data_IF_710911885904
#
_entry.id   IF_710911885904
#
_cell.length_a   1.000
_cell.length_b   1.000
_cell.length_c   1.000
_cell.angle_alpha   90.00
_cell.angle_beta   90.00
_cell.angle_gamma   90.00
#
_symmetry.space_group_name_H-M   'P 1'
#
loop_
_entity.id
_entity.type
_entity.pdbx_description
1 polymer ?
#
# COMPACT_ATOMS: atom_id res chain seq x y z
N UNK A 1 -9.01 -3.25 -16.18
CA UNK A 1 -7.98 -4.31 -15.87
C UNK A 1 -8.03 -5.43 -16.08
N UNK A 2 -7.66 -6.39 -16.71
CA UNK A 2 -7.95 -7.72 -16.22
C UNK A 2 -6.95 -7.87 -15.36
N UNK A 3 -7.15 -9.16 -14.47
CA UNK A 3 -6.29 -10.11 -13.97
C UNK A 3 -5.35 -10.74 -14.96
N UNK A 4 -5.31 -11.38 -16.10
CA UNK A 4 -3.98 -11.73 -16.77
C UNK A 4 -3.01 -10.38 -16.87
N UNK A 5 -3.58 -9.33 -16.26
CA UNK A 5 -2.57 -8.07 -16.76
C UNK A 5 -1.66 -8.00 -15.38
N UNK A 6 -2.07 -8.42 -14.40
CA UNK A 6 -1.05 -8.08 -13.00
C UNK A 6 0.44 -8.89 -13.35
N UNK A 7 0.76 -8.00 -12.57
CA UNK A 7 2.25 -8.88 -12.20
C UNK A 7 3.07 -8.40 -10.76
N UNK A 8 3.78 -8.98 -10.41
CA UNK A 8 4.58 -8.94 -8.86
C UNK A 8 4.98 -7.45 -8.92
N UNK A 9 4.48 -6.48 -8.05
CA UNK A 9 4.85 -5.17 -7.63
C UNK A 9 3.58 -4.49 -8.38
N UNK A 10 2.67 -5.21 -9.40
CA UNK A 10 1.04 -4.51 -9.13
C UNK A 10 0.29 -3.99 -8.28
N UNK A 11 -0.64 -3.18 -8.02
CA UNK A 11 -1.54 -2.61 -6.90
C UNK A 11 -2.90 -3.66 -7.49
N UNK A 12 -3.88 -4.15 -6.56
CA UNK A 12 -4.47 -4.35 -6.98
C UNK A 12 -5.93 -4.20 -5.64
N UNK A 13 -7.10 -4.67 -5.74
CA UNK A 13 -8.02 -4.43 -4.96
C UNK A 13 -8.21 -5.81 -4.62
N UNK A 14 -8.29 -5.83 -3.12
CA UNK A 14 -8.84 -7.78 -2.68
C UNK A 14 -9.58 -7.61 -1.13
N UNK A 15 -11.13 -7.54 -1.15
CA UNK A 15 -12.19 -7.86 -0.30
C UNK A 15 -11.69 -6.32 -0.01
N UNK A 16 -11.84 -5.66 -0.82
CA UNK A 16 -12.06 -3.73 -0.66
C UNK A 16 -10.93 -3.36 0.26
N UNK A 17 -9.84 -3.80 0.19
CA UNK A 17 -8.00 -3.46 0.35
C UNK A 17 -7.09 -3.41 -0.48
N UNK A 18 -6.58 -2.37 -0.63
CA UNK A 18 -5.57 -2.13 -1.48
C UNK A 18 -4.55 -3.02 -1.47
N UNK A 19 -3.95 -3.87 -2.18
CA UNK A 19 -2.83 -4.30 -1.98
C UNK A 19 -1.79 -4.67 -3.16
N UNK A 20 -0.63 -4.95 -2.71
CA UNK A 20 0.60 -5.09 -3.69
C UNK A 20 0.26 -6.10 -3.85
N UNK A 21 0.78 -6.91 -5.39
CA UNK A 21 1.14 -8.17 -5.90
C UNK A 21 2.18 -9.14 -5.16
N UNK A 22 2.55 -9.53 -4.63
CA UNK A 22 3.67 -10.49 -3.88
C UNK A 22 4.25 -11.28 -5.18
N UNK A 23 3.35 -12.45 -5.50
CA UNK A 23 3.32 -13.32 -6.47
C UNK A 23 1.72 -13.34 -7.22
N UNK A 24 2.20 -14.35 -8.54
CA UNK A 24 1.13 -14.66 -8.67
C UNK A 24 1.71 -16.22 -9.58
N UNK A 25 0.59 -17.19 -9.86
CA UNK A 25 0.68 -18.45 -10.25
C UNK A 25 -0.57 -18.49 -11.47
N UNK A 26 -0.38 -18.76 -12.46
CA UNK A 26 -1.51 -19.26 -13.92
C UNK A 26 -1.56 -20.47 -13.83
N UNK A 27 -2.91 -21.25 -13.75
CA UNK A 27 -3.11 -22.44 -14.15
C UNK A 27 -4.44 -22.80 -15.17
N UNK A 28 -4.12 -23.81 -16.17
CA UNK A 28 -4.82 -23.74 -17.26
C UNK A 28 -5.57 -24.34 -17.26
N UNK A 29 -6.88 -24.58 -16.52
CA UNK A 29 -7.86 -26.13 -16.68
C UNK A 29 -8.03 -26.64 -17.66
N UNK A 30 -8.08 -27.89 -17.91
CA UNK A 30 -8.78 -28.44 -19.19
C UNK A 30 -9.60 -27.76 -19.88
N UNK A 31 -10.05 -28.85 -20.93
CA UNK A 31 -11.02 -28.33 -22.29
C UNK A 31 -11.77 -27.57 -21.90
N UNK A 32 -12.39 -27.32 -20.89
CA UNK A 32 -13.58 -26.53 -20.59
C UNK A 32 -13.57 -25.09 -19.66
N UNK A 33 -12.14 -24.89 -19.04
CA UNK A 33 -12.59 -23.84 -18.30
C UNK A 33 -11.45 -22.76 -19.00
N UNK A 34 -12.00 -21.75 -18.22
CA UNK A 34 -11.28 -20.89 -18.12
C UNK A 34 -9.75 -20.55 -17.34
N UNK A 35 -8.53 -19.88 -18.05
CA UNK A 35 -7.32 -19.62 -17.32
C UNK A 35 -7.56 -19.18 -16.00
N UNK A 36 -6.99 -19.44 -14.79
CA UNK A 36 -6.98 -18.96 -13.30
C UNK A 36 -5.98 -18.33 -13.04
N UNK A 37 -6.10 -17.77 -12.23
CA UNK A 37 -4.67 -16.55 -11.55
C UNK A 37 -5.08 -16.80 -9.99
N UNK A 38 -3.54 -17.44 -9.62
CA UNK A 38 -3.68 -16.83 -7.98
C UNK A 38 -2.80 -16.10 -7.84
N UNK A 39 -3.47 -15.12 -6.78
CA UNK A 39 -2.73 -13.78 -6.20
C UNK A 39 -2.38 -13.94 -5.20
N UNK A 40 -0.82 -13.65 -4.83
CA UNK A 40 -1.01 -13.97 -3.39
C UNK A 40 -0.12 -12.24 -3.37
N UNK A 41 -0.72 -11.38 -2.29
CA UNK A 41 -0.95 -10.22 -2.35
C UNK A 41 -0.44 -9.76 -0.58
N UNK A 42 -0.08 -8.71 -0.40
CA UNK A 42 0.16 -8.17 0.85
C UNK A 42 -0.96 -6.72 0.77
N UNK A 43 -2.03 -6.29 1.75
CA UNK A 43 -2.38 -5.21 1.95
C UNK A 43 -1.40 -4.04 2.07
N UNK A 44 -1.83 -2.62 1.35
CA UNK A 44 -0.98 -1.80 1.40
C UNK A 44 -0.54 -1.03 3.25
N UNK A 45 -1.73 -1.17 3.70
CA UNK A 45 -2.16 -0.45 4.82
C UNK A 45 -2.09 -1.13 5.81
N UNK A 46 -2.72 -2.48 6.38
CA UNK A 46 -2.58 -3.19 6.96
C UNK A 46 -1.54 -4.05 7.05
N UNK A 47 -0.95 -4.10 6.04
CA UNK A 47 0.02 -5.45 6.17
C UNK A 47 -0.27 -6.62 5.75
N UNK A 48 -1.86 -7.16 6.06
CA UNK A 48 -2.42 -8.32 6.00
C UNK A 48 -2.08 -9.23 4.95
N UNK A 49 -1.23 -10.24 4.88
CA UNK A 49 -1.62 -11.34 3.10
C UNK A 49 -2.61 -11.69 2.74
N UNK A 50 -3.30 -11.22 1.78
CA UNK A 50 -4.36 -12.32 1.06
C UNK A 50 -3.71 -12.62 -0.22
N UNK A 51 -4.68 -14.17 -0.22
CA UNK A 51 -4.64 -14.55 -1.65
C UNK A 51 -5.85 -14.88 -2.22
N UNK A 52 -6.34 -14.78 -3.91
CA UNK A 52 -7.54 -15.03 -4.08
C UNK A 52 -7.24 -15.18 -5.60
N UNK A 53 -8.32 -15.95 -6.08
CA UNK A 53 -8.03 -16.56 -7.37
C UNK A 53 -8.74 -15.93 -8.27
N UNK A 54 -8.75 -15.65 -9.35
CA UNK A 54 -9.07 -14.58 -10.15
C UNK A 54 -9.52 -15.38 -11.43
N UNK A 55 -10.54 -15.28 -12.96
CA UNK A 55 -10.51 -15.86 -13.80
C UNK A 55 -9.23 -15.07 -14.40
N UNK A 56 -9.01 -15.03 -15.43
CA UNK A 56 -7.61 -14.69 -16.14
C UNK A 56 -8.67 -13.13 -16.81
N UNK A 57 -9.87 -13.62 -16.99
CA UNK A 57 -10.40 -12.49 -18.48
C UNK A 57 -11.43 -11.36 -17.37
N UNK A 58 -11.46 -11.95 -15.80
CA UNK A 58 -12.43 -10.85 -14.72
C UNK A 58 -11.10 -9.76 -14.55
N UNK A 59 -12.65 -8.98 -14.67
CA UNK A 59 -12.07 -7.37 -14.10
C UNK A 59 -11.55 -7.05 -13.19
N UNK A 60 -10.66 -6.44 -12.71
CA UNK A 60 -9.85 -6.34 -11.04
C UNK A 60 -9.86 -4.35 -11.15
N UNK A 61 -10.35 -4.27 -10.01
CA UNK A 61 -10.16 -2.84 -9.55
C UNK A 61 -8.33 -2.48 -9.32
N UNK A 62 -8.07 -1.42 -9.62
CA UNK A 62 -6.80 -0.83 -9.57
C UNK A 62 -7.10 0.02 -8.55
N UNK A 63 -6.35 0.09 -7.21
CA UNK A 63 -6.18 1.14 -6.69
C UNK A 63 -5.35 2.43 -7.35
N UNK A 64 -5.38 3.33 -7.03
CA UNK A 64 -4.97 4.75 -7.11
C UNK A 64 -4.60 4.93 -5.55
N UNK A 65 -2.46 5.13 -6.08
CA UNK A 65 -1.76 5.17 -4.78
C UNK A 65 -1.30 6.25 -4.85
N UNK A 66 -1.15 7.48 -4.55
CA UNK A 66 -0.52 8.66 -4.59
C UNK A 66 0.68 8.90 -3.42
N UNK A 67 1.95 8.51 -4.02
CA UNK A 67 3.23 8.70 -3.09
C UNK A 67 3.60 10.15 -2.73
N UNK A 68 3.90 10.45 -1.60
CA UNK A 68 4.35 11.92 -1.17
C UNK A 68 4.95 11.87 -0.26
N UNK A 69 5.55 13.19 -0.20
CA UNK A 69 6.95 13.33 1.40
C UNK A 69 5.84 14.28 2.25
N UNK A 70 6.92 13.87 3.34
CA UNK A 70 5.94 14.86 4.34
C UNK A 70 7.18 14.56 5.31
N UNK A 71 7.31 16.09 6.00
CA UNK A 71 7.88 16.64 6.70
C UNK A 71 7.19 16.16 8.80
N UNK A 72 8.15 15.32 9.30
CA UNK A 72 7.35 15.47 10.96
C UNK A 72 7.36 16.78 11.47
N UNK A 73 6.58 17.25 11.97
CA UNK A 73 6.66 18.82 12.75
C UNK A 73 6.73 18.01 14.44
N UNK A 74 5.75 17.21 14.84
CA UNK A 74 5.72 16.68 16.43
C UNK A 74 5.70 15.38 16.36
N UNK A 75 5.83 14.33 16.72
CA UNK A 75 5.82 13.32 18.04
C UNK A 75 5.59 12.91 18.77
N UNK A 76 3.78 12.06 19.11
CA UNK A 76 3.79 11.80 20.85
C UNK A 76 3.56 10.53 20.62
N UNK A 77 2.93 9.59 21.98
CA UNK A 77 3.43 8.76 22.09
C UNK A 77 2.36 8.22 21.33
N UNK A 78 0.90 8.95 21.02
CA UNK A 78 -0.61 8.99 20.49
C UNK A 78 -0.50 8.87 19.04
N UNK A 79 0.26 10.06 18.44
CA UNK A 79 0.28 10.30 17.14
C UNK A 79 1.87 11.03 16.18
N UNK A 80 1.36 11.17 15.36
CA UNK A 80 2.64 12.06 14.41
C UNK A 80 2.07 12.94 13.86
N UNK A 81 2.38 13.90 13.88
CA UNK A 81 1.80 15.21 12.90
C UNK A 81 2.71 15.55 12.19
N UNK A 82 2.55 16.07 10.90
CA UNK A 82 3.10 15.18 9.62
C UNK A 82 2.54 16.97 8.66
N UNK A 83 3.52 17.66 8.07
CA UNK A 83 3.56 17.96 6.92
C UNK A 83 4.07 17.82 4.97
N UNK A 84 2.77 18.22 4.27
CA UNK A 84 3.32 17.32 3.14
C UNK A 84 3.85 18.69 2.46
N UNK A 85 5.20 18.05 2.28
CA UNK A 85 5.97 18.62 1.50
C UNK A 85 5.76 19.40 0.17
N UNK A 86 4.57 19.25 -0.63
CA UNK A 86 3.88 19.85 -1.80
C UNK A 86 3.41 21.24 -1.36
N UNK A 87 1.78 20.12 -0.65
CA UNK A 87 0.77 21.38 -0.45
C UNK A 87 1.15 22.05 0.39
N UNK A 88 1.46 22.02 1.33
CA UNK A 88 2.00 22.35 3.00
C UNK A 88 0.70 22.23 3.80
N UNK A 89 -0.28 20.98 3.33
CA UNK A 89 -0.98 20.88 4.28
C UNK A 89 -0.54 19.29 5.60
N UNK A 90 -1.25 20.41 7.11
CA UNK A 90 -1.16 19.38 8.41
C UNK A 90 -1.78 18.58 8.37
N UNK A 91 -1.19 17.39 8.55
CA UNK A 91 -2.38 16.33 9.07
C UNK A 91 -1.77 15.33 10.07
N UNK A 92 -2.04 14.62 10.85
CA UNK A 92 -2.03 13.57 11.41
C UNK A 92 -2.45 11.95 11.38
N UNK A 93 -1.40 11.27 11.98
CA UNK A 93 -1.59 9.58 11.87
C UNK A 93 -1.30 9.16 12.97
N UNK A 94 -1.59 8.15 13.21
CA UNK A 94 -1.33 6.76 14.38
C UNK A 94 0.25 7.07 14.03
N UNK A 95 1.19 6.67 15.24
CA UNK A 95 2.85 5.56 14.66
C UNK A 95 2.49 4.69 14.00
N UNK A 96 3.27 4.35 12.97
CA UNK A 96 3.70 3.11 12.17
C UNK A 96 3.66 1.83 13.68
N UNK A 97 3.33 0.96 12.94
CA UNK A 97 3.52 -0.74 13.78
C UNK A 97 4.85 -0.46 13.39
N UNK A 98 5.27 -0.77 12.93
CA UNK A 98 7.04 -0.90 12.29
C UNK A 98 8.18 -0.03 13.95
N UNK A 99 8.62 -0.61 14.55
CA UNK A 99 9.53 -0.02 15.34
C UNK A 99 10.57 0.64 14.94
N UNK A 100 11.56 0.55 13.75
CA UNK A 100 12.43 0.64 12.89
C UNK A 100 11.84 1.91 12.78
N UNK A 101 10.76 2.05 12.02
CA UNK A 101 10.21 3.89 11.49
C UNK A 101 10.07 4.40 13.09
N UNK A 102 9.09 4.00 13.73
CA UNK A 102 8.95 4.42 15.00
C UNK A 102 9.89 4.90 15.46
N UNK A 103 11.10 4.49 15.47
CA UNK A 103 12.13 4.68 16.68
C UNK A 103 13.09 6.35 16.09
N UNK A 104 12.96 6.46 14.42
CA UNK A 104 13.63 7.35 13.91
C UNK A 104 12.96 8.25 13.66
N UNK A 105 11.87 8.54 14.17
CA UNK A 105 10.84 9.55 14.00
C UNK A 105 11.12 10.62 14.85
N UNK A 106 11.37 11.94 14.46
CA UNK A 106 11.64 13.00 14.93
C UNK A 106 11.05 14.74 14.48
N UNK A 107 11.14 15.69 15.08
CA UNK A 107 10.92 16.75 14.43
C UNK A 107 11.51 17.08 13.64
N UNK A 108 11.72 17.26 11.96
CA UNK A 108 12.57 17.80 11.21
C UNK A 108 12.63 16.21 10.34
N UNK A 109 12.64 14.87 10.93
CA UNK A 109 12.42 14.10 10.12
C UNK A 109 12.10 13.83 8.20
N UNK A 110 12.17 13.14 7.09
CA UNK A 110 11.69 13.40 6.11
C UNK A 110 11.16 12.00 6.33
N UNK A 111 9.80 11.76 5.57
CA UNK A 111 8.92 10.69 5.44
C UNK A 111 8.68 10.38 3.74
N UNK A 112 8.74 9.29 3.17
CA UNK A 112 7.50 8.89 1.86
C UNK A 112 6.30 8.43 2.48
N UNK A 113 5.04 9.08 2.39
CA UNK A 113 3.83 8.22 3.28
C UNK A 113 3.01 8.42 1.85
N UNK A 114 1.90 6.85 1.39
CA UNK A 114 1.42 7.10 0.89
C UNK A 114 -0.20 7.25 1.01
N UNK A 115 -1.44 7.89 0.08
CA UNK A 115 -2.28 7.66 -0.01
C UNK A 115 -3.40 7.12 -0.58
N UNK A 116 -4.65 6.17 -0.44
CA UNK A 116 -5.31 5.80 -0.96
C UNK A 116 -6.30 5.45 -0.47
N UNK A 117 -7.54 5.74 -1.50
CA UNK A 117 -9.16 5.68 -0.64
C UNK A 117 -9.64 6.40 0.41
N UNK A 118 -8.73 7.69 0.68
CA UNK A 118 -9.02 8.65 1.66
C UNK A 118 -7.93 8.25 3.33
N UNK A 119 -7.50 7.06 2.71
CA UNK A 119 -6.45 6.71 4.16
C UNK A 119 -4.65 7.13 3.58
N UNK A 120 -4.02 7.47 4.67
CA UNK A 120 -2.64 7.88 4.92
C UNK A 120 -1.69 6.58 5.46
N UNK A 121 -0.74 6.66 5.36
CA UNK A 121 0.27 5.41 5.72
C UNK A 121 1.90 5.84 5.52
N UNK A 122 2.42 5.86 6.98
CA UNK A 122 3.97 6.41 6.36
C UNK A 122 4.45 5.21 5.97
N UNK A 123 5.19 5.10 5.05
CA UNK A 123 6.02 4.16 4.29
C UNK A 123 7.70 3.88 4.54
N UNK A 124 8.17 4.94 4.59
CA UNK A 124 9.37 4.81 5.53
C UNK A 124 10.06 6.18 5.58
N UNK A 125 10.99 6.15 6.08
CA UNK A 125 12.29 7.53 6.59
C UNK A 125 12.90 7.79 4.98
N UNK A 126 13.18 8.87 4.54
CA UNK A 126 13.87 9.10 3.51
C UNK A 126 14.87 10.29 3.71
N UNK A 127 14.74 11.35 4.68
CA UNK A 127 15.56 12.29 5.00
C UNK A 127 15.72 12.37 6.98
N UNK A 128 16.89 12.67 7.04
CA UNK A 128 16.67 13.02 8.41
C UNK A 128 16.71 14.28 9.17
N UNK A 129 16.55 14.76 9.57
CA UNK A 129 16.28 16.40 10.25
C UNK A 129 17.33 16.68 11.19
#
# INVERSE_FOLDING_TARGET
MSASELKSGSYVMIDGEPCVVLDLSKSKPGKHGSAKIRIDARGVFDGVRRSKIFRADESVEVPIIDKRTAQVVNVTPESVQLMDMESYEMFELEPPEDEEITSKLAPGTEVEYWIALGRRKIVRITGGG
#
